data_IF_876367322148
#
_entry.id   IF_876367322148
#
_cell.length_a   1.000
_cell.length_b   1.000
_cell.length_c   1.000
_cell.angle_alpha   90.00
_cell.angle_beta   90.00
_cell.angle_gamma   90.00
#
_symmetry.space_group_name_H-M   'P 1'
#
loop_
_entity.id
_entity.type
_entity.pdbx_description
1 polymer ?
#
# COMPACT_ATOMS: atom_id res chain seq x y z
N UNK A 1 29.49 -17.28 2.73
CA UNK A 1 30.41 -17.00 2.71
C UNK A 1 30.17 -15.60 2.66
N UNK A 2 30.81 -14.36 3.40
CA UNK A 2 31.09 -12.90 3.40
C UNK A 2 29.80 -11.72 2.93
N UNK A 3 29.30 -10.98 3.76
CA UNK A 3 28.49 -10.29 3.85
C UNK A 3 28.35 -9.69 2.84
N UNK A 4 27.44 -9.67 1.36
CA UNK A 4 27.26 -8.84 0.40
C UNK A 4 26.89 -7.56 0.99
N UNK A 5 27.17 -6.34 0.24
CA UNK A 5 26.77 -5.30 0.69
C UNK A 5 24.80 -5.17 -0.03
N UNK A 6 23.99 -4.76 1.12
CA UNK A 6 22.90 -5.03 0.71
C UNK A 6 22.48 -3.80 -0.30
N UNK A 7 22.38 -3.67 -1.48
CA UNK A 7 21.66 -2.95 -2.34
C UNK A 7 20.14 -2.05 -2.30
N UNK A 8 19.46 -1.23 -2.35
CA UNK A 8 18.21 -0.62 -2.28
C UNK A 8 17.96 -0.16 -3.67
N UNK A 9 16.70 -1.28 -4.69
CA UNK A 9 16.81 -0.30 -6.01
C UNK A 9 14.89 0.22 -5.78
N UNK A 10 15.19 1.32 -6.31
CA UNK A 10 13.15 1.60 -6.74
C UNK A 10 12.65 0.60 -7.86
N UNK A 11 11.97 0.11 -7.71
CA UNK A 11 11.34 -0.72 -8.89
C UNK A 11 10.50 0.03 -9.18
N UNK A 12 10.67 0.56 -11.01
CA UNK A 12 9.53 1.14 -11.42
C UNK A 12 8.50 0.15 -12.01
N UNK A 13 7.54 0.25 -11.15
CA UNK A 13 5.89 -0.27 -11.39
C UNK A 13 5.10 0.05 -12.71
N UNK A 14 5.79 0.63 -13.45
CA UNK A 14 5.16 1.57 -14.33
C UNK A 14 6.03 1.30 -16.12
N UNK A 15 6.63 -0.05 -16.20
CA UNK A 15 7.06 0.02 -17.42
C UNK A 15 5.67 -0.45 -18.12
N UNK A 16 5.89 -0.33 -19.76
CA UNK A 16 4.93 -1.06 -20.63
C UNK A 16 4.01 -2.25 -20.16
N UNK A 17 5.30 -3.49 -20.38
CA UNK A 17 4.73 -5.00 -19.73
C UNK A 17 3.82 -4.44 -18.49
N UNK A 18 4.30 -3.96 -17.80
CA UNK A 18 2.98 -4.17 -16.26
C UNK A 18 2.10 -3.28 -16.83
N UNK A 19 2.38 -1.79 -17.45
CA UNK A 19 0.95 -1.52 -17.76
C UNK A 19 -0.24 -2.48 -18.12
N UNK A 20 0.52 -3.23 -19.48
CA UNK A 20 -0.26 -3.79 -20.03
C UNK A 20 -1.18 -5.01 -19.82
N UNK A 21 -0.55 -5.75 -18.46
CA UNK A 21 -0.72 -7.23 -17.50
C UNK A 21 -1.74 -5.93 -16.54
N UNK A 22 -1.76 -4.83 -15.90
CA UNK A 22 -2.15 -4.37 -15.11
C UNK A 22 -3.42 -4.15 -15.61
N UNK A 23 -3.61 -3.31 -16.64
CA UNK A 23 -4.81 -2.78 -17.38
C UNK A 23 -6.06 -3.99 -18.10
N UNK A 24 -5.32 -5.45 -18.22
CA UNK A 24 -6.06 -6.42 -18.78
C UNK A 24 -6.55 -7.27 -17.27
N UNK A 25 -5.59 -7.29 -16.00
CA UNK A 25 -6.28 -7.76 -14.97
C UNK A 25 -7.56 -6.94 -14.30
N UNK A 26 -7.35 -5.57 -14.38
CA UNK A 26 -7.99 -4.52 -13.90
C UNK A 26 -9.79 -4.71 -14.76
N UNK A 27 -9.63 -5.33 -16.14
CA UNK A 27 -10.43 -4.94 -16.96
C UNK A 27 -11.38 -6.41 -16.58
N UNK A 28 -10.23 -7.59 -16.37
CA UNK A 28 -11.25 -8.78 -16.20
C UNK A 28 -11.76 -9.13 -15.02
N UNK A 29 -11.34 -8.62 -13.81
CA UNK A 29 -11.54 -8.01 -12.29
C UNK A 29 -12.89 -7.24 -12.42
N UNK A 30 -12.80 -6.00 -13.13
CA UNK A 30 -14.50 -5.46 -13.63
C UNK A 30 -15.51 -6.14 -13.88
N UNK A 31 -15.07 -6.70 -15.48
CA UNK A 31 -16.06 -7.88 -16.34
C UNK A 31 -16.50 -8.94 -15.08
N UNK A 32 -15.78 -9.50 -14.75
CA UNK A 32 -16.09 -10.66 -13.80
C UNK A 32 -17.03 -9.79 -12.67
N UNK A 33 -17.25 -8.20 -11.69
CA UNK A 33 -17.64 -8.06 -10.80
C UNK A 33 -18.72 -7.34 -11.68
N UNK A 34 -19.00 -7.13 -12.83
CA UNK A 34 -20.34 -6.35 -13.31
C UNK A 34 -21.35 -7.88 -13.59
N UNK A 35 -20.82 -8.85 -14.40
CA UNK A 35 -21.11 -10.17 -14.48
C UNK A 35 -22.24 -10.35 -13.25
N UNK A 36 -21.21 -11.15 -11.97
CA UNK A 36 -21.74 -11.53 -10.80
C UNK A 36 -22.95 -10.48 -9.97
N UNK A 37 -22.74 -9.02 -10.29
CA UNK A 37 -23.79 -7.64 -10.08
C UNK A 37 -25.12 -8.23 -10.52
N UNK A 38 -24.71 -7.67 -12.31
CA UNK A 38 -25.97 -7.54 -13.24
C UNK A 38 -27.09 -8.91 -13.12
N UNK A 39 -26.11 -10.13 -12.50
CA UNK A 39 -27.29 -11.61 -12.32
C UNK A 39 -27.74 -11.53 -10.99
N UNK A 40 -27.40 -10.57 -9.35
CA UNK A 40 -27.14 -10.80 -8.57
C UNK A 40 -27.00 -11.89 -7.60
N UNK A 41 -25.47 -12.32 -8.21
CA UNK A 41 -24.96 -13.34 -7.72
C UNK A 41 -24.15 -13.27 -6.28
N UNK A 42 -24.42 -13.65 -5.10
CA UNK A 42 -23.23 -13.09 -3.97
C UNK A 42 -21.99 -13.09 -4.74
N UNK A 43 -21.12 -12.68 -3.87
CA UNK A 43 -20.43 -12.35 -4.28
C UNK A 43 -19.11 -11.26 -3.32
N UNK A 44 -17.98 -11.83 -3.11
CA UNK A 44 -17.08 -11.01 -2.42
C UNK A 44 -16.29 -9.93 -3.27
N UNK A 45 -16.80 -8.42 -2.91
CA UNK A 45 -15.86 -7.65 -4.06
C UNK A 45 -15.11 -6.61 -2.92
N UNK A 46 -14.30 -6.01 -3.66
CA UNK A 46 -12.97 -4.81 -3.31
C UNK A 46 -13.58 -3.62 -3.78
N UNK A 47 -13.74 -2.74 -3.11
CA UNK A 47 -14.37 -1.35 -3.15
C UNK A 47 -13.13 -0.63 -2.57
N UNK A 48 -13.30 0.71 -2.94
CA UNK A 48 -12.56 2.17 -2.25
C UNK A 48 -13.28 3.28 -2.64
N UNK A 49 -13.71 3.45 -1.07
CA UNK A 49 -14.67 4.71 -1.22
C UNK A 49 -13.79 6.26 -1.28
N UNK A 50 -14.56 6.86 -1.78
CA UNK A 50 -14.42 7.98 -2.47
C UNK A 50 -13.93 8.91 -1.25
N UNK A 51 -12.72 9.54 -0.62
CA UNK A 51 -12.13 10.45 0.14
C UNK A 51 -13.12 11.56 0.25
N UNK A 52 -13.54 11.67 1.80
CA UNK A 52 -14.17 13.05 1.98
C UNK A 52 -13.36 14.43 2.44
N UNK A 53 -11.69 14.10 2.81
CA UNK A 53 -11.15 15.23 3.81
C UNK A 53 -11.72 16.53 3.11
N UNK A 54 -12.03 17.19 3.79
CA UNK A 54 -11.82 18.87 4.12
C UNK A 54 -10.94 19.32 3.34
N UNK A 55 -9.52 19.18 4.03
CA UNK A 55 -8.13 19.29 3.44
C UNK A 55 -7.83 18.91 2.33
N UNK A 56 -9.06 19.11 0.96
CA UNK A 56 -8.27 19.17 -0.23
C UNK A 56 -7.39 20.53 -0.12
N UNK A 57 -6.22 19.77 -0.01
CA UNK A 57 -4.99 20.30 -0.54
C UNK A 57 -4.71 19.99 -1.81
N UNK A 58 -4.40 21.07 -2.43
CA UNK A 58 -4.47 20.74 -3.61
C UNK A 58 -3.36 20.06 -4.56
N UNK A 59 -3.76 18.68 -4.73
CA UNK A 59 -2.42 17.78 -4.92
C UNK A 59 -1.29 18.26 -6.19
N UNK A 60 -0.52 19.22 -5.70
CA UNK A 60 0.64 19.71 -6.49
C UNK A 60 1.80 18.05 -6.85
N UNK A 61 1.45 18.24 -8.09
CA UNK A 61 2.99 16.56 -8.08
C UNK A 61 4.34 17.37 -8.42
N UNK A 62 4.61 18.65 -8.24
CA UNK A 62 5.75 19.43 -8.01
C UNK A 62 6.48 19.56 -6.58
N UNK A 63 5.23 19.20 -5.70
CA UNK A 63 5.47 19.20 -4.05
C UNK A 63 6.35 18.01 -3.65
N UNK A 64 7.71 17.95 -3.46
CA UNK A 64 8.27 16.61 -2.87
C UNK A 64 7.42 16.14 -2.27
N UNK A 65 6.45 16.48 -1.22
CA UNK A 65 5.80 15.43 -0.04
C UNK A 65 5.05 15.05 -1.10
N UNK A 66 4.37 15.24 -2.65
CA UNK A 66 3.52 14.84 -2.84
C UNK A 66 2.95 13.07 -3.18
N UNK A 67 4.08 12.29 -2.90
CA UNK A 67 3.99 10.93 -2.09
C UNK A 67 3.48 9.91 -1.26
N UNK A 68 3.70 11.27 -0.31
CA UNK A 68 3.01 11.17 1.22
C UNK A 68 1.33 12.35 1.51
N UNK A 69 1.17 12.90 0.37
CA UNK A 69 0.59 13.33 0.42
C UNK A 69 -1.04 12.47 -0.63
N UNK A 70 -0.44 12.25 -1.55
CA UNK A 70 -1.52 11.41 -1.86
C UNK A 70 -1.99 9.85 -1.53
N UNK A 71 -1.07 9.58 -0.73
CA UNK A 71 -1.60 8.15 -0.19
C UNK A 71 -2.11 8.94 1.16
N UNK A 72 -1.88 9.95 1.67
CA UNK A 72 -3.12 10.61 3.05
C UNK A 72 -4.35 10.55 2.71
N UNK A 73 -4.12 11.04 0.84
CA UNK A 73 -5.91 11.53 0.52
C UNK A 73 -6.46 10.30 0.04
N UNK A 74 -5.81 8.97 -0.13
CA UNK A 74 -6.79 7.78 -0.63
C UNK A 74 -7.36 7.08 0.66
N UNK A 75 -8.54 6.58 0.71
CA UNK A 75 -8.87 6.00 1.47
C UNK A 75 -8.11 4.38 1.14
N UNK A 76 -8.03 3.82 2.88
CA UNK A 76 -8.22 2.32 2.32
C UNK A 76 -9.07 1.47 1.36
N UNK A 77 -8.74 0.22 1.24
CA UNK A 77 -9.93 -0.75 -0.18
C UNK A 77 -10.13 -1.16 1.53
N UNK A 78 -11.59 -1.89 0.88
CA UNK A 78 -12.33 -2.94 1.93
C UNK A 78 -12.83 -4.17 1.03
N UNK A 79 -12.93 -5.04 1.63
CA UNK A 79 -13.77 -6.06 1.28
C UNK A 79 -14.84 -6.26 1.83
N UNK A 80 -16.02 -6.21 0.81
CA UNK A 80 -17.42 -6.85 1.33
C UNK A 80 -18.06 -7.47 0.37
N UNK A 81 -19.66 -7.56 0.76
CA UNK A 81 -20.90 -8.31 -0.22
C UNK A 81 -21.15 -7.09 -0.95
N UNK A 82 -21.75 -6.24 -0.68
CA UNK A 82 -22.01 -5.48 -1.38
C UNK A 82 -21.05 -4.58 -2.54
N UNK A 83 -21.28 -4.64 -3.54
CA UNK A 83 -20.38 -3.92 -5.20
C UNK A 83 -20.63 -2.18 -4.72
N UNK A 84 -19.42 -1.87 -4.21
CA UNK A 84 -19.18 -0.55 -4.35
C UNK A 84 -17.97 0.14 -5.53
N UNK A 85 -18.08 1.59 -5.60
CA UNK A 85 -16.47 1.66 -6.51
C UNK A 85 -15.54 2.00 -6.02
N UNK A 86 -14.86 1.52 -7.07
CA UNK A 86 -13.40 1.30 -6.37
C UNK A 86 -12.45 2.69 -7.11
N UNK A 87 -12.38 4.19 -6.21
CA UNK A 87 -12.30 5.04 -6.51
C UNK A 87 -10.86 5.21 -7.43
N UNK A 88 -9.57 4.74 -6.95
CA UNK A 88 -8.09 5.24 -7.17
C UNK A 88 -8.38 4.41 -8.66
N UNK A 89 -9.04 3.11 -9.06
CA UNK A 89 -9.31 2.41 -10.28
C UNK A 89 -10.02 3.30 -11.19
N UNK A 90 -11.16 4.21 -10.99
CA UNK A 90 -12.04 4.90 -11.75
C UNK A 90 -13.33 3.70 -12.06
N UNK A 91 -13.15 2.65 -11.73
CA UNK A 91 -14.73 1.91 -11.86
C UNK A 91 -15.55 1.45 -10.44
N UNK A 92 -17.19 1.58 -11.30
CA UNK A 92 -18.09 1.09 -10.49
C UNK A 92 -18.60 -0.04 -9.78
N UNK A 93 -18.07 -1.10 -9.91
CA UNK A 93 -17.60 -2.49 -9.18
C UNK A 93 -16.10 -2.75 -9.80
N UNK A 94 -15.79 -3.98 -8.79
CA UNK A 94 -14.58 -4.43 -9.04
C UNK A 94 -14.67 -6.01 -7.60
N UNK A 95 -14.26 -7.38 -8.43
CA UNK A 95 -13.94 -8.15 -7.62
C UNK A 95 -12.55 -8.78 -8.43
N UNK A 96 -11.89 -9.49 -7.17
CA UNK A 96 -10.77 -9.96 -7.86
C UNK A 96 -11.07 -11.74 -8.65
N UNK A 97 -10.64 -12.06 -9.42
CA UNK A 97 -10.69 -13.45 -10.02
C UNK A 97 -9.35 -14.14 -10.67
N UNK A 98 -8.62 -12.98 -10.95
CA UNK A 98 -7.21 -13.47 -11.57
C UNK A 98 -6.05 -14.02 -11.10
N UNK A 99 -6.05 -14.35 -10.22
CA UNK A 99 -4.86 -15.23 -9.85
C UNK A 99 -5.61 -15.74 -8.35
N UNK A 100 -6.06 -16.84 -8.82
CA UNK A 100 -6.81 -18.12 -8.04
C UNK A 100 -5.56 -18.97 -7.40
N UNK A 101 -4.30 -18.92 -7.89
CA UNK A 101 -3.21 -19.95 -7.53
C UNK A 101 -2.71 -19.42 -6.11
N UNK A 102 -2.89 -17.76 -5.83
CA UNK A 102 -2.47 -17.04 -4.87
C UNK A 102 -3.04 -16.30 -3.68
N UNK A 103 -4.44 -16.23 -4.08
CA UNK A 103 -5.61 -15.72 -3.74
C UNK A 103 -6.64 -16.76 -3.57
N UNK A 104 -7.06 -17.19 -1.97
CA UNK A 104 -8.06 -18.24 -2.17
C UNK A 104 -9.85 -17.06 -2.40
N UNK A 105 -9.81 -15.90 -2.26
CA UNK A 105 -10.80 -15.32 -2.42
C UNK A 105 -11.09 -15.22 -3.94
N UNK A 106 -10.23 -15.53 -5.15
CA UNK A 106 -9.95 -15.60 -6.38
C UNK A 106 -10.82 -16.59 -6.83
N UNK A 107 -9.96 -17.94 -5.99
CA UNK A 107 -10.56 -19.23 -6.17
C UNK A 107 -12.24 -19.22 -5.64
N UNK A 108 -12.91 -18.81 -4.74
CA UNK A 108 -14.05 -18.77 -4.50
C UNK A 108 -14.96 -17.89 -5.12
N UNK A 109 -14.13 -17.10 -5.83
CA UNK A 109 -15.16 -16.09 -6.98
C UNK A 109 -15.17 -16.96 -7.82
N UNK A 110 -13.93 -17.29 -8.78
CA UNK A 110 -13.80 -18.37 -10.30
C UNK A 110 -15.23 -19.52 -9.83
N UNK A 111 -15.12 -20.24 -8.39
CA UNK A 111 -16.20 -21.02 -8.60
C UNK A 111 -17.44 -20.63 -8.36
N UNK A 112 -17.35 -19.77 -7.57
CA UNK A 112 -19.23 -18.61 -7.87
C UNK A 112 -19.26 -18.62 -9.74
N UNK A 113 -18.38 -18.14 -10.15
CA UNK A 113 -18.77 -17.86 -11.94
C UNK A 113 -18.94 -19.28 -12.42
N UNK A 114 -18.41 -20.11 -12.28
CA UNK A 114 -18.68 -21.30 -13.01
C UNK A 114 -19.81 -21.88 -12.97
N UNK A 115 -20.07 -22.21 -11.95
CA UNK A 115 -21.23 -22.93 -11.18
C UNK A 115 -22.98 -21.95 -11.55
N UNK A 116 -22.40 -20.25 -11.51
CA UNK A 116 -23.17 -20.00 -12.70
C UNK A 116 -23.11 -20.17 -14.12
N UNK A 117 -21.99 -20.14 -14.34
CA UNK A 117 -22.15 -20.41 -16.25
C UNK A 117 -22.66 -21.93 -16.44
N UNK A 118 -22.32 -23.21 -15.60
CA UNK A 118 -22.42 -24.60 -15.70
C UNK A 118 -23.91 -24.69 -15.29
N UNK A 119 -24.35 -24.54 -13.96
CA UNK A 119 -25.71 -24.67 -13.46
C UNK A 119 -26.87 -23.87 -13.26
N UNK A 120 -26.51 -22.51 -13.42
CA UNK A 120 -27.22 -21.93 -13.41
C UNK A 120 -27.55 -21.97 -12.01
N UNK A 121 -26.86 -21.86 -10.78
CA UNK A 121 -27.01 -21.74 -9.28
C UNK A 121 -25.71 -21.32 -8.44
N UNK A 122 -25.88 -20.89 -7.70
CA UNK A 122 -24.75 -20.06 -7.14
C UNK A 122 -23.98 -21.25 -6.15
N UNK A 123 -22.47 -21.25 -6.41
CA UNK A 123 -22.12 -22.56 -5.68
C UNK A 123 -21.84 -21.99 -4.11
N UNK A 124 -21.54 -20.90 -3.41
CA UNK A 124 -21.73 -20.16 -2.25
C UNK A 124 -23.09 -19.35 -2.29
N UNK A 125 -23.67 -19.30 -1.10
CA UNK A 125 -24.83 -18.13 -0.53
C UNK A 125 -24.29 -16.75 -0.34
N UNK A 126 -24.53 -16.18 0.47
CA UNK A 126 -24.58 -14.82 0.73
C UNK A 126 -24.27 -14.82 2.28
N UNK A 127 -25.14 -16.04 2.94
CA UNK A 127 -24.56 -16.06 4.46
C UNK A 127 -23.37 -16.93 4.64
N UNK A 128 -22.48 -17.71 3.74
CA UNK A 128 -21.64 -18.52 3.52
C UNK A 128 -20.05 -17.73 3.10
N UNK A 129 -21.03 -16.65 2.05
CA UNK A 129 -19.53 -15.95 2.21
C UNK A 129 -19.45 -14.50 3.36
N UNK A 130 -20.20 -14.45 3.82
CA UNK A 130 -20.14 -13.71 5.14
C UNK A 130 -19.88 -14.08 6.45
N UNK A 131 -19.73 -15.29 6.27
CA UNK A 131 -18.77 -16.09 7.24
C UNK A 131 -17.77 -16.37 6.86
N UNK A 132 -17.26 -16.93 5.50
CA UNK A 132 -16.09 -16.46 4.58
C UNK A 132 -14.82 -15.69 4.68
N UNK A 133 -15.33 -14.81 4.29
CA UNK A 133 -14.62 -13.51 3.95
C UNK A 133 -13.54 -12.63 4.79
N UNK A 134 -14.13 -12.76 6.33
CA UNK A 134 -13.18 -12.55 7.08
C UNK A 134 -11.97 -13.05 7.47
N UNK A 135 -12.28 -14.68 7.25
CA UNK A 135 -10.99 -15.21 8.08
C UNK A 135 -10.19 -15.05 7.05
N UNK A 136 -10.66 -14.94 5.26
CA UNK A 136 -9.89 -14.49 4.44
C UNK A 136 -9.41 -13.10 4.80
N UNK A 137 -9.64 -11.94 5.12
CA UNK A 137 -8.77 -10.56 5.34
C UNK A 137 -8.10 -10.77 6.76
N UNK A 138 -8.44 -11.46 7.56
CA UNK A 138 -7.09 -12.09 8.26
C UNK A 138 -6.14 -12.32 8.07
N UNK A 139 -6.17 -13.47 7.25
CA UNK A 139 -5.11 -14.10 6.57
C UNK A 139 -3.90 -12.83 5.70
N UNK A 140 -5.08 -12.01 5.22
CA UNK A 140 -4.35 -10.97 4.26
C UNK A 140 -3.54 -9.77 4.96
N UNK A 141 -4.42 -9.80 6.13
CA UNK A 141 -3.87 -8.88 7.03
C UNK A 141 -2.26 -9.08 7.65
N UNK A 142 -2.05 -10.62 8.12
CA UNK A 142 -1.07 -11.12 8.98
C UNK A 142 0.12 -11.31 7.40
N UNK A 143 -0.56 -11.67 6.80
CA UNK A 143 0.43 -11.64 5.87
C UNK A 143 1.39 -10.62 5.30
N UNK A 144 0.70 -9.32 5.23
CA UNK A 144 0.90 -7.84 4.82
C UNK A 144 2.08 -7.89 6.06
N UNK A 145 1.56 -7.64 7.33
CA UNK A 145 2.03 -7.43 8.35
C UNK A 145 3.99 -8.11 8.39
N UNK A 146 3.79 -9.46 8.17
CA UNK A 146 5.08 -10.54 8.06
C UNK A 146 5.97 -9.91 6.50
N UNK A 147 5.12 -9.32 5.67
CA UNK A 147 5.36 -8.95 4.83
C UNK A 147 6.49 -7.34 5.03
N UNK A 148 5.66 -6.82 5.10
CA UNK A 148 6.05 -5.36 5.91
C UNK A 148 7.45 -5.08 6.71
N UNK A 149 6.97 -6.06 7.16
CA UNK A 149 8.15 -6.62 8.60
C UNK A 149 9.64 -6.69 8.16
N UNK A 150 9.55 -7.57 7.15
CA UNK A 150 10.86 -8.40 6.34
C UNK A 150 11.03 -7.36 5.72
N UNK A 151 10.69 -6.46 4.84
CA UNK A 151 11.03 -5.49 4.23
C UNK A 151 11.58 -4.58 4.95
N UNK A 152 11.52 -4.25 5.95
CA UNK A 152 11.24 -3.11 6.90
C UNK A 152 12.59 -3.44 7.19
N UNK A 153 12.82 -4.96 7.67
CA UNK A 153 14.41 -5.60 8.54
C UNK A 153 15.14 -5.15 7.30
N UNK A 154 15.29 -5.27 6.12
CA UNK A 154 16.33 -5.28 5.28
C UNK A 154 16.80 -3.82 4.69
N UNK A 155 15.54 -2.87 5.04
CA UNK A 155 15.48 -1.60 4.88
C UNK A 155 16.68 -0.99 5.74
N UNK A 156 16.44 -1.40 7.35
CA UNK A 156 17.27 -1.08 8.32
C UNK A 156 18.65 -1.59 8.16
N UNK A 157 18.55 -2.90 7.56
CA UNK A 157 19.94 -3.41 7.83
C UNK A 157 21.02 -2.83 6.51
N UNK A 158 20.25 -2.29 5.82
CA UNK A 158 20.71 -1.55 4.36
C UNK A 158 21.60 -0.22 5.19
N UNK A 159 20.23 1.03 6.12
CA UNK A 159 20.70 1.78 6.59
C UNK A 159 21.73 1.52 7.99
N UNK A 160 21.91 0.54 8.65
CA UNK A 160 22.94 0.19 9.42
C UNK A 160 24.27 0.53 8.69
N UNK A 161 24.30 -0.08 7.73
CA UNK A 161 25.92 0.03 6.95
C UNK A 161 26.29 1.76 6.29
N UNK A 162 25.11 2.64 6.86
CA UNK A 162 25.35 4.09 6.73
C UNK A 162 25.15 4.80 7.87
N UNK A 163 25.33 4.37 8.81
CA UNK A 163 25.37 4.62 10.36
C UNK A 163 26.90 5.93 10.03
N UNK A 164 26.72 6.92 10.86
CA UNK A 164 28.20 7.81 10.77
C UNK A 164 27.91 8.53 9.36
N UNK A 165 27.01 8.37 8.78
CA UNK A 165 27.51 9.14 7.39
C UNK A 165 25.64 9.99 7.17
N UNK A 166 25.80 10.98 6.68
CA UNK A 166 24.22 11.64 5.99
C UNK A 166 23.55 11.32 5.24
N UNK A 167 22.25 11.18 5.20
CA UNK A 167 21.41 11.21 4.16
C UNK A 167 20.83 12.03 3.85
N UNK A 168 19.78 11.86 2.73
CA UNK A 168 18.89 13.21 2.07
C UNK A 168 17.49 12.36 2.61
N UNK A 169 17.12 13.80 3.05
CA UNK A 169 15.77 13.51 3.48
C UNK A 169 15.09 14.83 3.40
N UNK A 170 14.06 14.96 3.29
CA UNK A 170 12.37 15.70 3.51
C UNK A 170 12.01 16.53 4.62
N UNK A 171 11.62 17.21 4.91
CA UNK A 171 10.59 17.62 6.20
C UNK A 171 9.33 17.31 6.12
N UNK A 172 8.53 16.45 6.56
CA UNK A 172 7.31 15.81 6.48
C UNK A 172 6.46 16.79 7.15
N UNK A 173 6.97 16.67 8.49
CA UNK A 173 5.82 17.56 9.33
C UNK A 173 6.57 18.20 10.83
N UNK A 174 6.30 19.51 11.01
CA UNK A 174 6.70 20.20 12.28
C UNK A 174 5.82 19.96 13.54
N UNK A 175 4.75 19.88 13.06
CA UNK A 175 3.38 19.89 14.25
C UNK A 175 3.52 18.51 15.03
N UNK A 176 4.38 18.36 15.12
CA UNK A 176 4.42 17.18 16.02
C UNK A 176 5.54 17.43 17.36
N UNK A 177 5.55 16.36 18.54
CA UNK A 177 6.17 16.43 19.44
C UNK A 177 7.78 15.99 19.07
N UNK A 178 8.03 15.42 17.73
CA UNK A 178 9.28 14.95 16.79
C UNK A 178 8.84 15.58 15.44
N UNK A 179 10.20 16.05 14.65
CA UNK A 179 9.63 16.45 13.44
C UNK A 179 9.61 14.87 12.73
N UNK A 180 8.77 15.39 11.93
CA UNK A 180 8.97 14.29 10.62
C UNK A 180 9.66 14.42 9.42
N UNK A 181 10.07 13.19 8.81
CA UNK A 181 10.95 13.46 7.69
C UNK A 181 10.76 12.35 6.66
N UNK A 182 10.20 12.74 5.63
CA UNK A 182 10.68 11.33 4.47
C UNK A 182 12.29 10.91 3.84
N UNK A 183 12.31 9.93 3.60
CA UNK A 183 13.34 9.59 2.63
C UNK A 183 13.50 9.25 1.61
N UNK A 184 13.47 9.71 0.32
CA UNK A 184 12.82 9.86 -1.17
C UNK A 184 13.62 8.88 -1.61
N UNK A 185 14.86 8.56 -1.12
CA UNK A 185 15.56 7.28 -1.83
C UNK A 185 15.13 5.94 -1.56
N UNK A 186 14.33 6.08 -0.46
CA UNK A 186 13.50 4.97 0.56
C UNK A 186 12.70 4.90 0.57
N UNK A 187 11.77 5.52 -0.21
CA UNK A 187 10.26 5.73 -0.45
C UNK A 187 9.61 5.86 1.67
N UNK A 188 10.38 6.46 2.31
CA UNK A 188 9.95 5.90 3.81
C UNK A 188 10.06 6.94 4.62
N UNK A 189 9.17 7.61 5.47
CA UNK A 189 8.68 8.28 6.48
C UNK A 189 9.24 7.65 7.86
N UNK A 190 9.87 8.70 8.75
CA UNK A 190 10.54 8.42 9.96
C UNK A 190 10.32 10.05 10.71
N UNK A 191 10.87 9.07 12.00
CA UNK A 191 11.22 11.13 12.84
C UNK A 191 12.21 11.18 13.14
N UNK A 192 12.87 12.48 13.40
CA UNK A 192 13.94 12.83 13.36
C UNK A 192 14.14 13.52 14.89
N UNK A 193 15.11 13.32 15.10
CA UNK A 193 15.83 13.95 16.86
C UNK A 193 16.05 15.36 16.09
N UNK A 194 15.73 16.60 17.30
CA UNK A 194 15.60 17.84 17.07
C UNK A 194 16.72 18.33 18.11
N UNK A 195 17.72 19.17 17.41
CA UNK A 195 18.26 20.25 18.61
C UNK A 195 17.12 21.19 18.86
N UNK A 196 17.62 22.15 20.15
CA UNK A 196 16.75 22.72 20.94
C UNK A 196 16.25 24.39 19.52
N UNK A 197 17.49 24.57 18.79
CA UNK A 197 16.89 25.98 17.79
C UNK A 197 17.19 25.41 16.50
N UNK A 198 16.58 24.26 16.15
CA UNK A 198 16.29 24.24 14.69
C UNK A 198 15.22 24.29 14.10
N UNK A 199 15.45 25.56 13.56
CA UNK A 199 14.03 26.09 12.32
C UNK A 199 13.87 25.34 11.30
N UNK A 200 13.20 24.45 10.98
CA UNK A 200 12.51 24.17 9.81
C UNK A 200 11.36 24.22 9.26
N UNK A 201 10.89 24.05 8.08
CA UNK A 201 9.53 24.33 7.46
C UNK A 201 9.41 22.79 6.55
N UNK A 202 7.90 22.74 7.03
CA UNK A 202 7.31 21.55 5.71
C UNK A 202 7.91 21.54 4.22
N UNK A 203 8.54 20.28 3.99
CA UNK A 203 8.96 20.42 2.50
C UNK A 203 10.24 21.04 2.25
N UNK A 204 11.15 21.50 3.22
CA UNK A 204 12.66 21.74 3.57
C UNK A 204 13.25 20.57 3.36
N UNK A 205 14.11 20.60 2.15
CA UNK A 205 15.03 19.34 1.56
C UNK A 205 16.47 19.57 2.74
N UNK A 206 16.65 18.33 3.63
CA UNK A 206 17.74 18.45 4.57
C UNK A 206 19.09 17.40 4.55
N UNK A 207 19.88 17.62 5.04
CA UNK A 207 20.59 16.28 5.65
C UNK A 207 20.54 15.85 6.81
N UNK A 208 20.48 14.55 7.13
CA UNK A 208 20.20 13.81 8.21
C UNK A 208 21.21 12.62 8.15
N UNK A 209 22.05 13.08 9.62
CA UNK A 209 22.77 12.09 10.02
C UNK A 209 22.22 10.62 10.92
N UNK A 210 22.81 10.21 10.31
CA UNK A 210 22.17 8.20 10.63
C UNK A 210 23.15 7.70 11.48
N UNK A 211 22.51 8.30 13.06
CA UNK A 211 23.13 8.06 14.31
C UNK A 211 23.31 6.46 15.16
N UNK A 212 22.08 5.96 14.97
CA UNK A 212 21.64 4.77 15.05
C UNK A 212 20.49 4.25 14.38
N UNK A 213 21.38 2.46 14.05
CA UNK A 213 19.92 2.16 13.33
C UNK A 213 20.25 0.23 14.29
N UNK A 214 18.89 -0.39 14.68
CA UNK A 214 18.74 -1.25 15.24
C UNK A 214 17.85 -2.00 14.26
N UNK A 215 18.27 -3.11 13.33
CA UNK A 215 17.18 -3.19 12.25
C UNK A 215 16.37 -4.45 12.86
N UNK A 216 16.88 -5.17 14.40
CA UNK A 216 15.48 -6.27 14.71
C UNK A 216 14.37 -5.41 15.93
N UNK A 217 15.32 -4.66 16.22
CA UNK A 217 13.97 -3.75 16.99
C UNK A 217 13.34 -2.70 16.14
N UNK A 218 13.79 -2.67 14.53
CA UNK A 218 13.32 -1.30 13.92
C UNK A 218 13.54 0.37 14.17
N UNK A 219 14.09 0.36 15.06
CA UNK A 219 14.78 1.14 15.44
C UNK A 219 15.85 2.34 14.52
N UNK A 220 15.68 3.28 13.95
CA UNK A 220 16.06 4.25 13.27
C UNK A 220 15.86 5.71 13.84
N UNK A 221 17.21 6.46 14.23
CA UNK A 221 17.58 7.48 14.96
C UNK A 221 18.47 8.57 13.89
N UNK A 222 17.74 9.42 13.55
CA UNK A 222 18.17 10.90 12.21
C UNK A 222 18.22 11.73 13.19
N UNK A 223 19.46 12.52 13.38
CA UNK A 223 19.59 13.41 13.81
C UNK A 223 19.67 14.54 12.53
N UNK A 224 19.50 16.11 12.28
CA UNK A 224 19.35 17.36 11.53
C UNK A 224 20.75 17.76 11.51
N UNK A 225 21.27 17.90 10.62
CA UNK A 225 22.97 18.50 10.60
C UNK A 225 22.76 19.73 9.93
N UNK A 226 23.39 20.64 10.57
CA UNK A 226 23.42 21.89 10.14
C UNK A 226 24.69 22.18 8.62
#
# INVERSE_FOLDING_TARGET
GEGGAISIEKNPMNSEAHVVVAEMMILMNRTAGKFLKDRRIPAIYRSQPESVSEDARVLDNTNPLYPLQIVKFLRAPRIGLGPDVHKSLGIDVYTQVTSPIRRYADLVMQRQIVSELMEGEPMYTEDELENLYPMIEVGIRDKKTIERNRERYWLYKHLKSLEGTAINGIISSTSGRRIGAYLPDYLFETSVSNGPETQVTEGDHVRLFVTRVDPLRRILTLTLTY
#
